data_IF_584976110164
#
_entry.id   IF_584976110164
#
_cell.length_a   1.000
_cell.length_b   1.000
_cell.length_c   1.000
_cell.angle_alpha   90.00
_cell.angle_beta   90.00
_cell.angle_gamma   90.00
#
_symmetry.space_group_name_H-M   'P 1'
#
loop_
_entity.id
_entity.type
_entity.pdbx_description
1 polymer ?
#
# COMPACT_ATOMS: atom_id res chain seq x y z
N UNK A 1 -12.78 -9.02 -14.83
CA UNK A 1 -11.53 -9.00 -13.73
C UNK A 1 -12.06 -7.47 -13.46
N UNK A 2 -11.13 -7.02 -11.98
CA UNK A 2 -11.43 -6.04 -11.28
C UNK A 2 -10.04 -5.47 -10.80
N UNK A 3 -9.92 -4.12 -10.90
CA UNK A 3 -7.99 -3.62 -10.55
C UNK A 3 -8.14 -2.99 -9.20
N UNK A 4 -7.54 -3.46 -8.65
CA UNK A 4 -7.36 -3.17 -6.99
C UNK A 4 -5.98 -2.49 -6.92
N UNK A 5 -5.90 -1.35 -5.64
CA UNK A 5 -4.66 -0.38 -5.48
C UNK A 5 -4.34 -1.14 -4.19
N UNK A 6 -3.55 -1.82 -3.29
CA UNK A 6 -2.78 -2.17 -2.41
C UNK A 6 -1.75 -1.00 -1.79
N UNK A 7 -2.22 -0.44 -1.21
CA UNK A 7 -1.14 0.36 -0.38
C UNK A 7 0.20 -0.96 1.13
N UNK A 8 1.39 -0.69 0.85
CA UNK A 8 2.22 -1.49 1.66
C UNK A 8 3.13 -0.78 2.62
N UNK A 9 3.38 -0.93 3.57
CA UNK A 9 4.21 -0.96 4.51
C UNK A 9 4.86 -1.65 5.62
N UNK A 10 5.87 -0.86 6.38
CA UNK A 10 7.22 -1.87 6.71
C UNK A 10 7.77 -1.12 7.63
N UNK A 11 8.25 -1.02 8.91
CA UNK A 11 9.13 -0.40 9.64
C UNK A 11 9.69 -1.60 10.52
N UNK A 12 9.23 -2.66 10.71
CA UNK A 12 10.12 -3.71 11.61
C UNK A 12 10.80 -4.56 10.90
N UNK A 13 11.78 -5.27 11.25
CA UNK A 13 12.49 -6.90 10.76
C UNK A 13 12.97 -6.59 8.89
N UNK A 14 13.51 -5.82 8.55
CA UNK A 14 13.93 -5.65 7.64
C UNK A 14 12.72 -5.11 6.65
N UNK A 15 12.21 -4.14 6.95
CA UNK A 15 11.15 -3.52 6.29
C UNK A 15 10.77 -3.55 4.58
N UNK A 16 12.38 -3.26 4.37
CA UNK A 16 12.06 -3.12 2.79
C UNK A 16 12.41 -4.51 2.32
N UNK A 17 12.56 -6.09 2.90
CA UNK A 17 12.50 -7.39 2.66
C UNK A 17 11.24 -7.83 2.69
N UNK A 18 9.87 -7.08 3.58
CA UNK A 18 9.22 -7.32 4.03
C UNK A 18 7.90 -6.85 2.31
N UNK A 19 8.55 -5.72 2.78
CA UNK A 19 7.41 -4.83 1.38
C UNK A 19 7.94 -5.57 -0.07
N UNK A 20 9.10 -6.10 -0.40
CA UNK A 20 9.50 -6.75 -1.25
C UNK A 20 9.26 -8.15 -1.47
N UNK A 21 9.14 -8.84 -0.52
CA UNK A 21 8.20 -10.37 -0.51
C UNK A 21 6.61 -10.31 -0.05
N UNK A 22 5.89 -9.26 0.35
CA UNK A 22 4.56 -9.15 0.32
C UNK A 22 4.41 -8.89 -1.36
N UNK A 23 4.85 -8.03 -2.15
CA UNK A 23 4.92 -8.05 -3.54
C UNK A 23 5.18 -8.61 -4.55
N UNK A 24 5.62 -9.65 -4.27
CA UNK A 24 5.99 -11.26 -5.00
C UNK A 24 4.86 -11.98 -4.67
N UNK A 25 4.03 -11.99 -3.17
CA UNK A 25 3.33 -12.93 -2.50
C UNK A 25 1.54 -12.53 -3.22
N UNK A 26 1.49 -11.02 -3.11
CA UNK A 26 0.43 -10.32 -3.53
C UNK A 26 0.27 -10.99 -5.29
N UNK A 27 1.31 -11.45 -5.94
CA UNK A 27 0.86 -12.18 -7.19
C UNK A 27 0.33 -13.59 -7.48
N UNK A 28 0.91 -14.17 -5.88
CA UNK A 28 0.61 -15.36 -5.68
C UNK A 28 -0.81 -15.49 -5.31
N UNK A 29 -1.62 -14.67 -4.68
CA UNK A 29 -3.42 -14.70 -4.30
C UNK A 29 -3.79 -15.43 -4.44
N UNK A 30 -5.09 -15.86 -4.01
CA UNK A 30 -5.98 -16.78 -5.38
C UNK A 30 -6.61 -15.77 -6.50
N UNK A 31 -6.81 -16.17 -7.42
CA UNK A 31 -7.43 -15.56 -8.58
C UNK A 31 -7.21 -13.88 -8.88
N UNK A 32 -6.22 -13.65 -8.60
CA UNK A 32 -5.46 -12.80 -8.31
C UNK A 32 -3.75 -12.76 -9.25
N UNK A 33 -3.52 -11.09 -9.72
CA UNK A 33 -2.37 -11.03 -10.49
C UNK A 33 -1.86 -10.13 -10.04
N UNK A 34 -0.95 -9.45 -9.97
CA UNK A 34 0.03 -7.99 -9.78
C UNK A 34 0.22 -7.83 -11.36
N UNK A 35 0.17 -6.75 -11.17
CA UNK A 35 0.07 -5.84 -12.71
C UNK A 35 1.52 -5.23 -12.98
N UNK A 36 1.52 -4.07 -11.82
CA UNK A 36 2.72 -3.16 -11.48
C UNK A 36 2.80 -3.02 -9.84
N UNK A 37 4.09 -2.21 -9.65
CA UNK A 37 4.19 -1.67 -8.36
C UNK A 37 5.01 -0.48 -8.95
N UNK A 38 4.90 0.62 -7.45
CA UNK A 38 6.13 1.32 -7.57
C UNK A 38 7.38 0.88 -7.11
N UNK A 39 8.37 2.07 -6.58
CA UNK A 39 9.33 1.67 -6.31
C UNK A 39 9.26 1.74 -4.63
N UNK A 40 10.31 1.45 -3.83
CA UNK A 40 10.46 1.09 -2.49
C UNK A 40 10.53 3.01 -2.27
N UNK A 41 9.57 3.50 -0.91
CA UNK A 41 9.95 4.54 -0.34
C UNK A 41 10.11 4.74 0.86
N UNK A 42 11.26 5.35 1.37
CA UNK A 42 11.89 5.85 2.82
C UNK A 42 10.52 6.87 3.25
N UNK A 43 9.61 6.95 4.49
CA UNK A 43 9.27 8.18 5.04
C UNK A 43 9.61 7.91 6.30
N UNK A 44 9.58 9.18 7.46
CA UNK A 44 9.52 9.46 8.88
C UNK A 44 7.53 8.68 9.14
N UNK A 45 8.00 7.98 10.26
CA UNK A 45 6.68 7.23 11.02
C UNK A 45 5.71 8.48 10.89
N UNK A 46 4.31 8.05 10.90
CA UNK A 46 3.22 8.91 11.41
C UNK A 46 2.22 8.58 12.21
N UNK A 47 2.52 10.03 13.56
CA UNK A 47 2.10 9.58 14.28
C UNK A 47 2.47 9.57 16.15
N UNK A 48 3.32 8.51 16.61
CA UNK A 48 4.16 8.60 17.66
C UNK A 48 5.74 8.72 16.66
N UNK A 49 6.54 9.55 16.85
CA UNK A 49 8.10 9.46 16.63
C UNK A 49 8.96 8.24 17.10
N UNK A 50 8.13 8.01 18.24
CA UNK A 50 9.56 6.78 18.86
C UNK A 50 9.55 5.75 18.10
N UNK A 51 9.68 5.37 16.98
CA UNK A 51 9.50 4.27 15.98
C UNK A 51 10.35 4.37 14.78
N UNK A 52 10.94 3.28 14.12
CA UNK A 52 11.85 2.98 12.78
C UNK A 52 11.12 3.93 11.43
N UNK A 53 11.53 4.51 10.42
CA UNK A 53 11.26 4.88 9.16
C UNK A 53 10.45 3.57 8.63
N UNK A 54 9.15 3.84 8.06
CA UNK A 54 8.58 3.18 6.81
C UNK A 54 8.79 2.98 5.79
N UNK A 55 9.02 1.85 5.26
CA UNK A 55 9.30 1.40 3.74
C UNK A 55 7.92 1.37 3.42
N UNK A 56 7.21 2.34 2.74
CA UNK A 56 6.27 2.00 1.59
C UNK A 56 6.06 1.69 0.13
N UNK A 57 5.47 1.04 -0.05
CA UNK A 57 5.00 0.90 -2.00
C UNK A 57 3.51 0.51 -2.13
N UNK A 58 2.88 0.69 -3.51
CA UNK A 58 1.88 0.30 -3.80
C UNK A 58 1.95 -0.64 -5.57
N UNK A 59 0.58 -1.70 -5.06
CA UNK A 59 0.90 -2.39 -6.00
C UNK A 59 -0.70 -2.39 -6.94
N UNK A 60 -0.60 -2.36 -8.15
CA UNK A 60 -1.61 -2.88 -8.88
C UNK A 60 -2.16 -4.55 -9.26
N UNK A 61 -2.89 -4.90 -8.37
CA UNK A 61 -3.69 -6.04 -8.53
C UNK A 61 -4.92 -6.31 -9.66
N UNK A 62 -5.38 -7.28 -10.28
CA UNK A 62 -6.15 -7.33 -11.20
C UNK A 62 -6.36 -8.67 -10.37
N UNK A 63 -7.81 -8.87 -10.25
CA UNK A 63 -8.59 -9.88 -9.58
C UNK A 63 -10.17 -9.90 -9.64
N UNK A 64 -10.43 -11.34 -9.30
CA UNK A 64 -11.63 -12.09 -9.86
C UNK A 64 -12.28 -11.87 -7.75
N UNK A 65 -11.42 -11.91 -7.08
CA UNK A 65 -12.56 -11.46 -5.55
C UNK A 65 -12.93 -10.51 -5.42
N UNK A 66 -14.11 -10.41 -4.26
CA UNK A 66 -14.82 -9.24 -4.14
C UNK A 66 -13.65 -8.44 -3.24
N UNK A 67 -14.18 -6.79 -3.31
CA UNK A 67 -13.51 -6.23 -2.04
C UNK A 67 -13.23 -7.01 -0.83
N UNK A 68 -14.29 -7.43 -0.25
CA UNK A 68 -14.47 -8.20 1.17
C UNK A 68 -12.75 -9.21 0.76
N UNK A 69 -13.43 -10.14 -0.09
CA UNK A 69 -12.15 -11.49 0.02
C UNK A 69 -11.06 -10.91 -0.44
N UNK A 70 -10.84 -9.52 -1.00
CA UNK A 70 -9.21 -9.61 -1.02
C UNK A 70 -8.63 -9.23 -0.01
N UNK A 71 -9.46 -8.09 0.91
CA UNK A 71 -8.98 -7.57 2.09
C UNK A 71 -8.72 -8.94 3.21
N UNK A 72 -9.59 -10.28 3.24
CA UNK A 72 -9.36 -11.41 3.85
C UNK A 72 -8.09 -11.68 3.90
N UNK A 73 -7.73 -11.83 2.22
CA UNK A 73 -6.47 -12.07 1.89
C UNK A 73 -5.00 -11.71 2.33
N UNK A 74 -5.30 -10.10 2.23
CA UNK A 74 -4.40 -9.36 2.50
C UNK A 74 -3.95 -9.28 4.19
N UNK A 75 -5.45 -9.45 4.80
CA UNK A 75 -5.07 -9.88 6.02
C UNK A 75 -4.18 -11.06 6.79
N UNK A 76 -4.80 -12.35 5.98
CA UNK A 76 -3.94 -13.58 6.04
C UNK A 76 -2.48 -13.31 5.48
N UNK A 77 -2.30 -11.85 4.82
CA UNK A 77 -0.91 -12.09 4.56
C UNK A 77 0.26 -11.25 5.40
N UNK A 78 -0.50 -10.40 5.66
CA UNK A 78 0.39 -9.75 7.27
C UNK A 78 0.26 -10.55 8.45
N UNK A 79 -0.40 -11.18 8.91
CA UNK A 79 -0.60 -12.23 9.86
C UNK A 79 0.56 -13.34 9.44
N UNK A 80 0.75 -13.54 8.06
CA UNK A 80 1.88 -14.62 7.80
C UNK A 80 3.76 -13.65 7.71
N UNK A 81 3.27 -12.67 8.20
CA UNK A 81 4.27 -11.86 8.21
C UNK A 81 4.98 -11.39 9.91
N UNK A 82 3.78 -12.27 10.49
CA UNK A 82 4.18 -11.98 12.38
C UNK A 82 3.27 -10.78 12.41
N UNK A 83 2.72 -9.79 11.62
CA UNK A 83 1.87 -8.93 12.35
C UNK A 83 0.84 -8.61 13.52
N UNK A 84 1.97 -8.28 14.68
CA UNK A 84 1.29 -8.24 16.27
C UNK A 84 0.85 -6.75 16.23
N UNK A 85 -0.66 -6.62 16.75
CA UNK A 85 -1.30 -5.31 16.92
C UNK A 85 -1.24 -5.26 18.76
N UNK A 86 0.06 -3.84 18.65
CA UNK A 86 0.16 -3.85 20.56
C UNK A 86 -0.44 -2.51 20.24
N UNK A 87 0.02 -2.16 19.69
CA UNK A 87 -0.32 0.11 19.85
C UNK A 87 -0.89 0.33 18.89
N UNK A 88 -1.69 1.04 18.77
CA UNK A 88 -2.57 2.10 17.59
C UNK A 88 -1.23 3.07 16.75
N UNK A 89 -1.75 2.81 15.65
CA UNK A 89 -0.05 3.12 14.81
C UNK A 89 1.18 2.80 15.55
N UNK A 90 1.33 1.78 15.81
CA UNK A 90 2.75 0.93 16.60
C UNK A 90 3.17 0.82 15.18
N UNK A 91 4.61 0.04 15.53
CA UNK A 91 5.82 -0.35 14.39
C UNK A 91 4.95 -1.69 14.21
N UNK A 92 4.82 -2.13 13.31
CA UNK A 92 4.76 -3.71 12.06
C UNK A 92 6.05 -3.65 11.00
N UNK A 93 5.58 -5.35 11.08
CA UNK A 93 6.14 -6.19 10.04
C UNK A 93 5.63 -5.91 8.79
N UNK A 94 4.17 -6.04 9.03
CA UNK A 94 4.02 -5.89 7.47
C UNK A 94 2.65 -5.03 7.51
N UNK A 95 2.24 -4.01 6.91
CA UNK A 95 0.84 -3.58 6.83
C UNK A 95 0.24 -3.30 4.91
N UNK A 96 -1.21 -3.93 4.67
CA UNK A 96 -1.78 -3.83 3.25
C UNK A 96 -2.96 -3.31 3.41
N UNK A 97 -3.11 -2.27 2.86
CA UNK A 97 -4.30 -1.77 2.80
C UNK A 97 -4.80 -1.40 1.64
N UNK A 98 -6.43 -1.94 1.41
CA UNK A 98 -7.27 -1.73 0.22
C UNK A 98 -7.12 -0.35 -0.21
N UNK A 99 -6.72 0.21 -0.96
CA UNK A 99 -6.94 2.06 -1.52
C UNK A 99 -7.92 2.02 -2.44
N UNK A 100 -8.15 1.36 -3.51
CA UNK A 100 -8.94 1.61 -4.38
C UNK A 100 -9.42 0.16 -5.24
N UNK A 101 -10.54 -0.20 -5.42
CA UNK A 101 -10.85 -1.58 -6.08
C UNK A 101 -11.89 -0.49 -7.49
N UNK A 102 -11.82 -0.90 -8.72
CA UNK A 102 -12.30 -0.07 -9.88
C UNK A 102 -12.61 1.31 -9.29
N UNK A 103 -13.90 1.75 -9.55
CA UNK A 103 -14.18 2.93 -9.43
C UNK A 103 -15.16 2.53 -8.26
N UNK A 104 -15.44 1.58 -7.20
CA UNK A 104 -16.35 1.48 -6.48
C UNK A 104 -16.34 2.19 -5.49
N UNK A 105 -17.51 2.36 -4.87
CA UNK A 105 -17.79 3.34 -3.54
C UNK A 105 -18.24 2.49 -2.45
N UNK A 106 -17.54 1.92 -1.51
CA UNK A 106 -18.17 1.20 -0.17
C UNK A 106 -17.85 1.17 1.38
N UNK A 107 -19.03 1.73 1.71
CA UNK A 107 -19.29 1.77 2.88
C UNK A 107 -19.33 0.14 4.02
N UNK A 108 -18.59 -0.39 4.55
CA UNK A 108 -18.54 -1.68 5.59
C UNK A 108 -18.03 -1.21 6.37
N UNK A 109 -18.66 -2.49 7.54
CA UNK A 109 -18.17 -2.06 9.20
C UNK A 109 -16.50 -2.16 9.39
N UNK A 110 -16.17 -3.00 8.42
CA UNK A 110 -14.63 -3.76 7.96
C UNK A 110 -13.63 -2.70 6.71
N UNK A 111 -14.20 -2.03 5.92
CA UNK A 111 -13.74 -1.77 4.62
C UNK A 111 -14.68 -0.34 4.42
N UNK A 112 -13.49 0.87 3.73
CA UNK A 112 -14.35 1.83 3.22
C UNK A 112 -13.53 1.87 2.05
N UNK A 113 -13.67 2.18 0.92
CA UNK A 113 -13.27 2.59 -0.31
C UNK A 113 -13.76 3.82 -1.19
N UNK A 114 -13.38 4.61 -1.92
CA UNK A 114 -11.60 4.34 -1.68
C UNK A 114 -11.18 4.61 -0.14
N UNK A 115 -10.35 3.92 0.51
CA UNK A 115 -9.73 4.43 1.50
C UNK A 115 -9.67 5.55 2.64
N UNK A 116 -10.48 5.64 3.20
CA UNK A 116 -10.84 7.45 3.99
C UNK A 116 -9.70 8.14 4.08
N UNK A 117 -8.22 7.61 4.67
CA UNK A 117 -7.41 8.65 4.49
C UNK A 117 -6.16 8.50 3.69
N UNK A 118 -6.55 7.99 2.44
CA UNK A 118 -5.41 7.61 1.25
C UNK A 118 -5.37 9.33 0.64
N UNK A 119 -6.17 10.34 0.49
CA UNK A 119 -6.13 11.49 -0.29
C UNK A 119 -4.89 12.52 0.51
N UNK A 120 -5.01 11.89 1.87
CA UNK A 120 -3.54 12.51 2.86
C UNK A 120 -2.54 11.99 3.11
N UNK A 121 -2.22 11.16 2.91
CA UNK A 121 -1.15 10.52 2.87
C UNK A 121 -0.15 10.47 1.80
N UNK A 122 0.53 11.37 1.88
CA UNK A 122 1.55 11.42 0.40
C UNK A 122 2.69 9.84 0.40
N UNK A 123 2.97 9.44 1.60
CA UNK A 123 3.61 7.62 1.39
C UNK A 123 2.66 6.77 0.52
N UNK A 124 1.25 7.16 0.41
CA UNK A 124 0.46 6.58 -0.46
C UNK A 124 0.17 6.97 -1.90
N UNK A 125 0.39 8.34 -1.54
CA UNK A 125 0.02 9.32 -3.29
C UNK A 125 1.30 9.20 -4.00
N UNK A 126 2.26 9.84 -3.70
CA UNK A 126 3.45 9.65 -4.35
C UNK A 126 4.28 8.71 -4.59
N UNK A 127 3.91 7.27 -4.66
CA UNK A 127 4.33 5.58 -5.32
C UNK A 127 2.86 5.63 -6.08
N UNK A 128 1.54 5.85 -5.60
CA UNK A 128 0.23 5.75 -6.16
C UNK A 128 0.12 6.11 -7.79
N UNK A 129 1.34 7.57 -7.60
CA UNK A 129 1.36 8.29 -8.89
C UNK A 129 2.41 7.75 -9.90
N UNK A 130 3.48 7.27 -9.32
CA UNK A 130 4.23 6.58 -9.89
C UNK A 130 3.74 5.22 -10.83
N UNK A 131 3.10 4.35 -10.19
CA UNK A 131 2.55 3.57 -10.71
C UNK A 131 1.03 3.42 -11.38
N UNK A 132 0.65 4.77 -11.48
CA UNK A 132 -0.40 4.92 -12.15
C UNK A 132 -0.59 6.39 -12.16
N UNK A 133 0.15 7.30 -13.62
CA UNK A 133 0.11 8.63 -13.25
C UNK A 133 -0.95 9.00 -13.42
N UNK A 134 -1.95 8.56 -14.71
CA UNK A 134 -3.18 8.60 -14.88
C UNK A 134 -4.40 8.29 -14.21
N UNK A 135 -4.57 8.09 -12.90
CA UNK A 135 -5.16 7.04 -12.11
C UNK A 135 -6.06 8.18 -11.91
N UNK A 136 -7.46 8.39 -11.77
CA UNK A 136 -8.63 9.08 -10.79
C UNK A 136 -9.40 8.12 -9.94
N UNK A 137 -9.87 8.91 -8.89
CA UNK A 137 -10.58 8.43 -7.86
C UNK A 137 -12.14 8.16 -8.44
N UNK A 138 -13.07 7.84 -7.69
CA UNK A 138 -14.31 7.92 -8.45
C UNK A 138 -14.81 9.32 -8.60
N UNK A 139 -14.93 10.46 -7.58
CA UNK A 139 -15.16 11.74 -7.73
C UNK A 139 -14.42 12.70 -8.44
N UNK A 140 -13.60 11.56 -9.58
CA UNK A 140 -13.11 12.38 -10.43
C UNK A 140 -11.34 13.33 -10.53
N UNK A 141 -10.71 13.44 -8.99
CA UNK A 141 -9.62 13.55 -8.59
C UNK A 141 -9.01 13.43 -9.33
N UNK A 142 -8.01 13.33 -9.77
CA UNK A 142 -6.74 12.82 -10.22
C UNK A 142 -5.47 12.52 -9.06
N UNK A 143 -4.42 11.35 -9.09
CA UNK A 143 -3.76 11.82 -8.35
C UNK A 143 -2.97 12.86 -8.52
N UNK A 144 -2.64 12.89 -9.46
CA UNK A 144 -1.34 14.20 -9.62
C UNK A 144 -1.91 15.66 -9.14
N UNK A 145 -3.06 15.67 -9.40
CA UNK A 145 -3.85 16.97 -8.69
C UNK A 145 -3.57 16.80 -7.01
N UNK A 146 -3.90 15.56 -6.29
CA UNK A 146 -3.95 15.05 -4.82
C UNK A 146 -2.67 15.36 -4.34
N UNK A 147 -1.53 15.34 -5.18
CA UNK A 147 0.07 15.02 -5.01
C UNK A 147 0.03 16.49 -5.17
N UNK A 148 -0.10 17.06 -5.87
CA UNK A 148 0.32 18.79 -5.89
C UNK A 148 -0.41 19.67 -4.81
N UNK A 149 -1.38 18.77 -3.86
CA UNK A 149 -2.40 19.47 -2.91
C UNK A 149 -1.41 19.10 -1.62
N UNK A 150 -0.48 18.09 -1.53
CA UNK A 150 -0.30 18.03 -0.21
C UNK A 150 0.69 18.64 0.49
N UNK A 151 0.62 19.02 1.38
CA UNK A 151 1.80 19.55 2.39
C UNK A 151 3.26 19.42 2.54
N UNK A 152 3.94 20.71 2.13
CA UNK A 152 5.31 20.53 2.04
C UNK A 152 6.05 19.79 2.93
N UNK A 153 5.88 18.88 3.69
CA UNK A 153 6.15 17.98 4.41
C UNK A 153 7.18 17.08 3.74
N UNK A 154 7.85 16.75 4.54
CA UNK A 154 8.82 15.68 3.41
C UNK A 154 8.62 14.63 2.98
N UNK A 155 8.55 14.73 1.36
CA UNK A 155 7.98 13.95 0.58
C UNK A 155 8.77 12.43 0.61
N UNK A 156 8.33 11.67 0.76
CA UNK A 156 8.61 10.11 0.22
C UNK A 156 10.07 9.86 -0.21
N UNK A 157 11.35 9.71 0.40
CA UNK A 157 12.25 9.05 -0.26
C UNK A 157 12.50 8.04 -1.33
N UNK A 158 12.29 7.92 -2.53
CA UNK A 158 12.44 6.85 -3.44
C UNK A 158 13.93 6.04 -3.43
N UNK A 159 13.95 4.77 -2.75
CA UNK A 159 14.82 3.77 -3.35
C UNK A 159 15.45 3.63 -3.74
N UNK A 160 17.04 3.85 -4.37
CA UNK A 160 17.44 3.80 -5.50
C UNK A 160 17.54 1.61 -5.08
N UNK A 161 17.05 1.45 -6.73
CA UNK A 161 16.78 0.36 -6.88
C UNK A 161 18.26 -1.64 -6.52
N UNK A 162 18.97 -1.14 -5.79
CA UNK A 162 20.05 -1.95 -4.83
C UNK A 162 19.08 -2.76 -4.17
N UNK A 163 18.95 -4.01 -4.10
CA UNK A 163 17.82 -4.64 -2.84
C UNK A 163 16.95 -4.91 -3.51
N UNK A 164 16.50 -5.71 -4.78
CA UNK A 164 15.56 -6.38 -4.55
C UNK A 164 16.39 -7.97 -4.75
N UNK A 165 16.27 -8.97 -3.33
CA UNK A 165 17.09 -10.11 -4.09
C UNK A 165 16.52 -11.14 -4.91
N UNK A 166 17.35 -11.38 -6.35
CA UNK A 166 16.83 -11.95 -7.58
C UNK A 166 16.13 -13.68 -6.32
N UNK A 167 14.92 -13.98 -6.48
CA UNK A 167 14.72 -15.55 -6.47
C UNK A 167 15.30 -16.00 -7.18
N UNK A 168 16.77 -17.30 -6.57
CA UNK A 168 16.72 -18.63 -7.06
C UNK A 168 15.77 -19.67 -6.42
#
# INVERSE_FOLDING_TARGET
MSLAWIGLGSNLDDPAGHVARALHELDGLPLTRRRTASSLYATCPVGPADQPDFINAVAQLETRLSPLALLDQLQALEQRHGRVRERRWGPRTLDLDLLLFDTRQLEAPRLTLPHAEMTRRAFVLVPLLEAAPTLSLPDGQTIAALVAQLPEATPPRRMSAAVLPESR
#
